data_IF_678486217701
#
_entry.id   IF_678486217701
#
_cell.length_a   1.000
_cell.length_b   1.000
_cell.length_c   1.000
_cell.angle_alpha   90.00
_cell.angle_beta   90.00
_cell.angle_gamma   90.00
#
_symmetry.space_group_name_H-M   'P 1'
#
loop_
_entity.id
_entity.type
_entity.pdbx_description
1 polymer ?
#
# COMPACT_ATOMS: atom_id res chain seq x y z
N UNK A 1 -24.44 19.51 14.77
CA UNK A 1 -23.90 18.74 14.04
C UNK A 1 -23.46 17.74 14.46
N UNK A 2 -23.63 16.43 14.06
CA UNK A 2 -22.83 14.93 14.38
C UNK A 2 -21.37 15.36 13.46
N UNK A 3 -20.16 14.86 14.08
CA UNK A 3 -19.01 14.97 13.64
C UNK A 3 -18.96 14.14 12.46
N UNK A 4 -18.66 13.95 11.42
CA UNK A 4 -18.39 12.99 10.29
C UNK A 4 -16.59 12.85 9.70
N UNK A 5 -16.37 11.60 9.80
CA UNK A 5 -14.84 11.41 9.53
C UNK A 5 -15.06 11.47 7.84
N UNK A 6 -13.47 12.46 8.00
CA UNK A 6 -12.73 12.99 6.37
C UNK A 6 -13.34 11.39 5.04
N UNK A 7 -13.08 10.22 5.32
CA UNK A 7 -13.37 8.83 4.63
C UNK A 7 -15.08 8.99 3.92
N UNK A 8 -15.43 9.26 5.06
CA UNK A 8 -17.06 9.28 4.68
C UNK A 8 -18.00 10.50 4.02
N UNK A 9 -17.18 11.50 4.48
CA UNK A 9 -17.84 13.04 4.18
C UNK A 9 -17.27 12.96 2.51
N UNK A 10 -16.23 12.97 2.07
CA UNK A 10 -15.40 12.60 0.85
C UNK A 10 -15.60 11.67 0.19
N UNK A 11 -15.81 10.81 0.61
CA UNK A 11 -16.52 9.78 -0.24
C UNK A 11 -17.19 10.37 -1.54
N UNK A 12 -16.67 9.61 -3.12
CA UNK A 12 -16.69 9.69 -4.18
C UNK A 12 -18.13 10.32 -4.59
N UNK A 13 -18.80 11.05 -5.11
CA UNK A 13 -19.91 10.68 -5.83
C UNK A 13 -20.42 11.03 -7.50
N UNK A 14 -19.53 10.56 -8.08
CA UNK A 14 -19.73 11.15 -9.32
C UNK A 14 -18.45 10.41 -9.61
N UNK A 15 -18.75 9.67 -11.46
CA UNK A 15 -17.01 8.96 -11.94
C UNK A 15 -16.19 9.96 -11.65
N UNK A 16 -16.50 11.47 -11.70
CA UNK A 16 -15.38 12.33 -11.98
C UNK A 16 -14.73 12.71 -10.64
N UNK A 17 -15.17 12.20 -9.66
CA UNK A 17 -14.36 12.10 -8.08
C UNK A 17 -13.41 11.03 -8.30
N UNK A 18 -13.24 10.41 -8.69
CA UNK A 18 -12.83 8.69 -8.60
C UNK A 18 -11.08 9.21 -9.04
N UNK A 19 -10.16 9.40 -7.58
CA UNK A 19 -9.02 10.24 -8.01
C UNK A 19 -8.36 8.24 -8.26
N UNK A 20 -7.16 8.82 -9.38
CA UNK A 20 -6.45 7.56 -9.92
C UNK A 20 -6.98 6.43 -10.73
N UNK A 21 -8.30 6.67 -10.62
CA UNK A 21 -9.32 5.57 -11.62
C UNK A 21 -9.69 5.75 -13.07
N UNK A 22 -9.01 6.79 -13.57
CA UNK A 22 -9.40 7.36 -14.78
C UNK A 22 -9.74 6.09 -15.80
N UNK A 23 -9.25 5.30 -16.29
CA UNK A 23 -9.15 3.93 -17.13
C UNK A 23 -10.60 3.08 -16.64
N UNK A 24 -10.58 3.03 -15.40
CA UNK A 24 -12.21 2.40 -14.78
C UNK A 24 -13.54 3.30 -14.87
N UNK A 25 -13.30 4.42 -14.65
CA UNK A 25 -14.11 5.55 -14.77
C UNK A 25 -14.92 5.65 -16.16
N UNK A 26 -13.85 6.22 -17.05
CA UNK A 26 -14.00 6.28 -18.41
C UNK A 26 -14.86 4.89 -18.83
N UNK A 27 -14.08 3.88 -18.91
CA UNK A 27 -14.84 2.57 -19.67
C UNK A 27 -16.35 2.34 -18.92
N UNK A 28 -16.70 2.37 -18.05
CA UNK A 28 -17.53 2.81 -17.19
C UNK A 28 -19.15 3.84 -17.96
N UNK A 29 -18.13 5.07 -18.26
CA UNK A 29 -19.04 5.67 -18.56
C UNK A 29 -19.63 5.66 -19.92
N UNK A 30 -18.45 4.97 -20.82
CA UNK A 30 -18.88 4.73 -22.40
C UNK A 30 -19.75 3.84 -21.78
N UNK A 31 -19.77 2.48 -21.47
CA UNK A 31 -20.97 1.29 -21.35
C UNK A 31 -21.98 2.06 -20.81
N UNK A 32 -22.10 3.00 -20.13
CA UNK A 32 -23.35 3.46 -19.55
C UNK A 32 -23.91 4.47 -20.88
N UNK A 33 -23.33 5.14 -21.44
CA UNK A 33 -23.74 6.65 -22.15
C UNK A 33 -24.02 5.45 -23.74
N UNK A 34 -23.26 4.23 -24.36
CA UNK A 34 -23.85 3.43 -25.68
C UNK A 34 -24.90 2.38 -25.04
N UNK A 35 -25.15 2.48 -23.61
CA UNK A 35 -26.14 1.51 -23.11
C UNK A 35 -25.89 -0.31 -23.10
N UNK A 36 -24.71 -0.22 -22.96
CA UNK A 36 -23.66 -1.18 -23.18
C UNK A 36 -23.83 -2.12 -22.05
N UNK A 37 -24.67 -2.58 -20.80
CA UNK A 37 -24.62 -3.00 -19.76
C UNK A 37 -24.70 -4.16 -19.08
N UNK A 38 -23.57 -4.89 -18.73
CA UNK A 38 -23.35 -6.14 -18.60
C UNK A 38 -24.33 -6.24 -17.49
N UNK A 39 -24.59 -8.02 -17.19
CA UNK A 39 -25.43 -8.57 -15.80
C UNK A 39 -24.44 -8.11 -14.67
N UNK A 40 -23.52 -8.60 -14.67
CA UNK A 40 -22.33 -8.85 -13.77
C UNK A 40 -21.05 -7.91 -13.61
N UNK A 41 -20.93 -7.12 -12.70
CA UNK A 41 -19.10 -6.31 -12.74
C UNK A 41 -18.65 -6.89 -11.80
N UNK A 42 -17.00 -6.78 -11.86
CA UNK A 42 -16.25 -7.66 -10.68
C UNK A 42 -15.40 -6.13 -10.63
N UNK A 43 -15.10 -5.71 -9.57
CA UNK A 43 -14.25 -4.39 -8.98
C UNK A 43 -13.41 -5.00 -8.11
N UNK A 44 -12.05 -5.42 -8.85
CA UNK A 44 -10.75 -6.05 -8.07
C UNK A 44 -10.10 -4.68 -7.96
N UNK A 45 -8.90 -5.25 -6.48
CA UNK A 45 -8.40 -4.44 -6.27
C UNK A 45 -8.13 -4.33 -4.44
N UNK A 46 -6.76 -3.12 -3.97
CA UNK A 46 -6.66 -3.15 -2.83
C UNK A 46 -7.48 -2.86 -1.94
N UNK A 47 -7.11 -2.97 -0.65
CA UNK A 47 -8.51 -2.06 0.56
C UNK A 47 -8.21 -0.76 0.07
N UNK A 48 -9.05 0.23 0.13
CA UNK A 48 -9.04 1.63 0.21
C UNK A 48 -9.09 2.41 -0.78
N UNK A 49 -8.89 2.02 -2.06
CA UNK A 49 -8.69 2.39 -3.06
C UNK A 49 -10.09 3.01 -4.02
N UNK A 50 -11.40 2.95 -3.54
CA UNK A 50 -13.19 2.91 -3.94
C UNK A 50 -13.15 2.06 -5.08
N UNK A 51 -12.80 0.63 -4.52
CA UNK A 51 -13.82 -0.12 -5.08
C UNK A 51 -15.37 0.20 -4.78
N UNK A 52 -15.75 -0.31 -3.48
CA UNK A 52 -17.41 0.24 -2.97
C UNK A 52 -17.80 1.29 -3.78
N UNK A 53 -17.30 2.18 -3.85
CA UNK A 53 -17.61 3.82 -3.66
C UNK A 53 -17.82 3.92 -5.52
N UNK A 54 -16.81 2.71 -6.42
CA UNK A 54 -17.40 3.07 -7.85
C UNK A 54 -18.50 1.98 -8.44
N UNK A 55 -18.55 1.06 -7.27
CA UNK A 55 -19.71 0.20 -7.33
C UNK A 55 -21.24 0.94 -6.92
N UNK A 56 -21.16 1.96 -5.88
CA UNK A 56 -22.26 3.15 -5.73
C UNK A 56 -22.79 3.95 -6.40
N UNK A 57 -21.25 4.96 -7.38
CA UNK A 57 -21.70 5.39 -8.20
C UNK A 57 -22.21 4.64 -9.63
N UNK A 58 -21.98 3.25 -9.68
CA UNK A 58 -22.63 2.54 -11.13
C UNK A 58 -23.85 2.47 -10.35
N UNK A 59 -24.38 2.17 -9.28
CA UNK A 59 -25.96 1.45 -9.15
C UNK A 59 -26.63 3.15 -9.03
N UNK A 60 -26.24 4.38 -8.54
CA UNK A 60 -26.63 5.79 -8.77
C UNK A 60 -26.82 5.93 -10.15
N UNK A 61 -26.09 5.66 -11.10
CA UNK A 61 -25.53 5.67 -12.62
C UNK A 61 -27.04 5.24 -13.20
N UNK A 62 -27.18 4.24 -12.72
CA UNK A 62 -28.28 3.01 -13.52
C UNK A 62 -29.17 3.66 -13.09
N UNK A 63 -29.88 3.67 -12.14
CA UNK A 63 -30.96 4.06 -11.02
C UNK A 63 -31.56 5.43 -10.75
N UNK A 64 -30.70 6.47 -10.98
CA UNK A 64 -30.96 7.96 -11.15
C UNK A 64 -32.01 7.95 -11.78
N UNK A 65 -33.10 9.13 -11.67
CA UNK A 65 -34.90 9.26 -11.98
C UNK A 65 -34.00 9.76 -13.42
N UNK A 66 -32.99 10.23 -13.88
CA UNK A 66 -32.74 10.05 -15.30
C UNK A 66 -31.96 9.41 -15.62
N UNK A 67 -31.47 8.14 -15.18
CA UNK A 67 -30.65 7.64 -16.28
C UNK A 67 -31.17 5.88 -16.75
N UNK A 68 -30.11 5.38 -17.16
CA UNK A 68 -29.14 5.42 -17.32
C UNK A 68 -28.23 6.24 -17.80
N UNK A 69 -27.42 7.02 -16.71
CA UNK A 69 -26.62 8.32 -16.98
C UNK A 69 -25.34 7.98 -16.80
N UNK A 70 -24.31 8.95 -17.36
CA UNK A 70 -22.81 9.55 -16.58
C UNK A 70 -22.91 10.09 -15.88
N UNK A 71 -23.71 11.22 -15.49
CA UNK A 71 -23.83 11.47 -14.68
C UNK A 71 -25.05 12.11 -13.30
N UNK A 72 -24.81 10.68 -12.52
CA UNK A 72 -25.83 10.84 -11.74
C UNK A 72 -26.09 11.80 -11.06
N UNK A 73 -27.75 12.60 -10.89
CA UNK A 73 -27.95 14.02 -10.74
C UNK A 73 -27.94 14.16 -8.87
N UNK A 74 -27.14 13.20 -8.15
CA UNK A 74 -26.90 13.09 -6.74
C UNK A 74 -27.89 13.88 -5.83
N UNK A 75 -29.56 13.93 -6.54
CA UNK A 75 -30.54 14.88 -5.50
C UNK A 75 -31.71 14.26 -5.71
N UNK A 76 -32.12 12.84 -6.53
CA UNK A 76 -33.25 12.42 -6.70
C UNK A 76 -33.37 11.31 -5.02
N UNK A 77 -34.54 11.11 -5.23
CA UNK A 77 -34.67 10.23 -3.49
C UNK A 77 -33.67 8.40 -3.79
N UNK A 78 -33.56 8.34 -5.11
CA UNK A 78 -32.71 6.91 -5.61
C UNK A 78 -31.09 7.24 -5.44
N UNK A 79 -30.77 8.41 -5.73
CA UNK A 79 -29.48 8.93 -5.64
C UNK A 79 -29.19 8.67 -4.19
N UNK A 80 -30.07 9.93 -3.34
CA UNK A 80 -29.60 10.23 -1.76
C UNK A 80 -30.15 8.86 -1.46
N UNK A 81 -30.74 7.79 -1.56
CA UNK A 81 -30.79 6.36 -0.55
C UNK A 81 -29.68 5.23 -0.91
N UNK A 82 -29.35 5.43 -2.42
CA UNK A 82 -27.79 4.74 -2.96
C UNK A 82 -26.74 5.73 -1.84
N UNK A 83 -26.50 6.52 -1.90
CA UNK A 83 -26.01 7.18 -1.16
C UNK A 83 -25.65 7.11 0.40
N UNK A 84 -27.12 6.76 1.13
CA UNK A 84 -26.91 6.54 2.30
C UNK A 84 -26.88 5.35 2.35
N UNK A 85 -26.79 4.42 1.77
CA UNK A 85 -26.62 3.04 1.87
C UNK A 85 -28.31 2.26 2.58
N UNK A 86 -29.03 2.95 1.66
CA UNK A 86 -30.61 2.33 2.28
C UNK A 86 -31.84 2.24 1.92
N UNK A 87 -30.91 2.06 -0.18
CA UNK A 87 -32.16 2.24 -0.90
C UNK A 87 -32.45 0.61 -0.87
N UNK A 88 -33.97 0.20 -1.23
CA UNK A 88 -34.42 -0.66 -1.06
C UNK A 88 -34.01 -1.46 -2.53
N UNK A 89 -33.15 -0.86 -3.74
CA UNK A 89 -33.57 -1.53 -5.37
C UNK A 89 -31.85 -2.04 -5.37
N UNK A 90 -31.18 -1.19 -4.40
CA UNK A 90 -29.55 -1.08 -4.40
C UNK A 90 -29.28 -2.19 -2.72
N UNK A 91 -29.23 -3.55 -2.87
CA UNK A 91 -29.06 -4.07 -1.52
C UNK A 91 -27.49 -4.68 -1.61
N UNK A 92 -26.90 -4.01 -0.52
CA UNK A 92 -25.45 -3.68 0.02
C UNK A 92 -25.23 -4.78 0.81
N UNK A 93 -24.51 -6.18 0.47
CA UNK A 93 -24.45 -7.30 1.21
C UNK A 93 -22.71 -7.11 1.64
N UNK A 94 -22.27 -7.59 2.95
CA UNK A 94 -20.68 -7.37 3.10
C UNK A 94 -20.19 -9.08 3.00
N UNK A 95 -19.63 -9.99 2.61
CA UNK A 95 -19.52 -10.71 2.71
C UNK A 95 -18.88 -11.56 3.81
N UNK A 96 -18.40 -11.05 4.12
CA UNK A 96 -17.14 -11.01 6.03
C UNK A 96 -18.39 -11.40 6.94
N UNK A 97 -19.39 -10.34 6.96
CA UNK A 97 -20.69 -10.34 7.88
C UNK A 97 -21.57 -11.36 7.08
N UNK A 98 -22.20 -11.72 6.11
CA UNK A 98 -23.26 -12.63 5.54
C UNK A 98 -22.76 -13.40 4.11
N UNK A 99 -21.81 -14.69 5.15
CA UNK A 99 -21.32 -15.39 4.12
C UNK A 99 -21.85 -16.71 4.19
N UNK A 100 -23.48 -17.03 5.12
CA UNK A 100 -24.06 -18.05 5.04
C UNK A 100 -24.62 -18.71 3.67
N UNK A 101 -24.88 -19.94 3.70
CA UNK A 101 -25.68 -20.29 2.45
C UNK A 101 -27.18 -19.83 2.38
N UNK A 102 -27.69 -19.71 3.70
CA UNK A 102 -29.19 -18.61 3.74
C UNK A 102 -28.87 -17.93 3.36
N UNK A 103 -28.37 -16.64 4.17
CA UNK A 103 -28.03 -15.31 3.26
C UNK A 103 -27.96 -15.22 1.58
N UNK A 104 -27.29 -15.88 1.29
CA UNK A 104 -27.71 -16.00 -0.28
C UNK A 104 -28.61 -17.15 -0.97
N UNK A 105 -29.33 -18.23 -0.23
CA UNK A 105 -30.16 -18.64 -1.17
C UNK A 105 -31.69 -17.86 -0.64
N UNK A 106 -31.87 -16.39 0.39
CA UNK A 106 -32.57 -15.55 0.69
C UNK A 106 -32.38 -14.56 -0.47
N UNK A 107 -31.67 -13.87 -0.78
CA UNK A 107 -30.97 -13.12 -1.76
C UNK A 107 -31.46 -13.66 -3.06
N UNK A 108 -30.90 -15.36 -3.26
CA UNK A 108 -31.66 -15.67 -4.92
C UNK A 108 -33.07 -16.01 -4.82
N UNK A 109 -33.84 -16.11 -3.88
CA UNK A 109 -35.28 -16.01 -4.01
C UNK A 109 -36.00 -14.54 -4.24
N UNK A 110 -35.21 -13.55 -3.37
CA UNK A 110 -35.63 -12.22 -3.78
C UNK A 110 -35.16 -11.92 -4.79
N UNK A 111 -34.26 -12.31 -6.00
CA UNK A 111 -34.22 -11.64 -7.55
C UNK A 111 -34.95 -11.76 -7.94
N UNK A 112 -36.15 -12.59 -7.83
CA UNK A 112 -37.40 -12.93 -9.15
C UNK A 112 -38.23 -11.38 -8.74
N UNK A 113 -37.94 -10.36 -7.96
CA UNK A 113 -38.88 -9.55 -7.54
C UNK A 113 -38.59 -8.26 -8.11
N UNK A 114 -39.24 -7.69 -8.63
CA UNK A 114 -39.21 -6.70 -9.77
C UNK A 114 -38.33 -5.31 -8.80
N UNK A 115 -37.72 -4.35 -9.26
CA UNK A 115 -37.59 -3.27 -8.56
C UNK A 115 -38.62 -2.06 -7.92
N UNK A 116 -38.43 -1.51 -6.68
CA UNK A 116 -39.75 -0.83 -6.09
C UNK A 116 -39.66 0.58 -6.71
N UNK A 117 -38.17 1.05 -7.19
CA UNK A 117 -38.73 2.56 -7.49
C UNK A 117 -37.65 2.49 -8.44
N UNK A 118 -37.07 2.12 -8.60
CA UNK A 118 -35.49 1.53 -9.58
C UNK A 118 -35.96 1.57 -11.22
N UNK A 119 -35.00 1.48 -11.88
CA UNK A 119 -34.85 0.64 -13.12
C UNK A 119 -34.41 -0.59 -13.11
N UNK A 120 -33.51 -1.08 -12.11
CA UNK A 120 -32.55 -1.96 -11.68
C UNK A 120 -32.46 -2.42 -10.48
N UNK A 121 -32.52 -3.47 -10.53
CA UNK A 121 -32.57 -4.70 -8.60
C UNK A 121 -30.83 -4.52 -8.47
N UNK A 122 -30.19 -3.86 -7.86
CA UNK A 122 -28.77 -4.25 -7.57
C UNK A 122 -27.99 -4.75 -6.24
N UNK A 123 -27.67 -5.85 -6.59
CA UNK A 123 -26.81 -6.80 -5.68
C UNK A 123 -25.61 -6.48 -5.59
N UNK A 124 -25.05 -4.95 -4.54
CA UNK A 124 -23.62 -5.16 -4.13
C UNK A 124 -22.86 -6.09 -3.15
N UNK A 125 -22.04 -6.81 -3.39
CA UNK A 125 -21.58 -7.92 -3.31
C UNK A 125 -20.37 -7.52 -2.34
N UNK A 126 -19.96 -6.78 -1.22
CA UNK A 126 -18.41 -6.03 -0.93
C UNK A 126 -17.66 -7.44 -0.44
N UNK A 127 -16.12 -7.62 -0.57
CA UNK A 127 -15.31 -8.85 -0.09
C UNK A 127 -16.14 -10.19 -0.43
N UNK A 128 -16.25 -10.43 -1.77
CA UNK A 128 -17.14 -11.78 -2.36
C UNK A 128 -15.96 -12.78 -1.80
N UNK A 129 -14.99 -12.49 -1.71
CA UNK A 129 -14.22 -13.81 -1.74
C UNK A 129 -14.44 -14.55 -0.49
N UNK A 130 -14.99 -13.84 0.42
CA UNK A 130 -15.43 -14.03 1.59
C UNK A 130 -16.30 -15.73 1.82
N UNK A 131 -17.41 -15.20 0.74
CA UNK A 131 -18.68 -16.48 0.33
C UNK A 131 -18.11 -17.80 0.43
N UNK A 132 -19.16 -18.63 1.18
CA UNK A 132 -18.36 -19.59 1.46
C UNK A 132 -18.99 -20.61 0.01
N UNK A 133 -18.08 -21.58 -0.52
CA UNK A 133 -18.47 -22.00 -1.37
C UNK A 133 -19.73 -22.43 -2.13
N UNK A 134 -20.27 -23.02 -0.86
CA UNK A 134 -21.67 -23.04 -1.13
C UNK A 134 -22.60 -21.88 -1.41
N UNK A 135 -22.74 -21.00 -0.92
CA UNK A 135 -22.81 -19.46 -1.10
C UNK A 135 -22.60 -19.37 -2.37
N UNK A 136 -21.39 -19.32 -3.02
CA UNK A 136 -20.97 -19.11 -4.51
C UNK A 136 -21.83 -19.73 -5.69
N UNK A 137 -22.05 -21.03 -5.16
CA UNK A 137 -23.16 -21.97 -5.85
C UNK A 137 -24.35 -22.00 -6.22
N UNK A 138 -25.19 -20.66 -4.96
CA UNK A 138 -26.24 -20.62 -4.96
C UNK A 138 -26.34 -19.35 -6.07
N UNK A 139 -25.59 -18.85 -6.27
CA UNK A 139 -25.76 -17.31 -7.37
C UNK A 139 -25.55 -18.38 -8.68
N UNK A 140 -24.60 -18.81 -9.22
CA UNK A 140 -24.73 -19.45 -10.86
C UNK A 140 -25.58 -19.56 -11.46
N UNK A 141 -26.73 -20.34 -11.12
CA UNK A 141 -27.69 -20.18 -11.56
C UNK A 141 -28.12 -19.04 -12.24
N UNK A 142 -28.31 -18.22 -10.82
CA UNK A 142 -29.08 -16.94 -11.29
C UNK A 142 -28.18 -16.07 -11.79
N UNK A 143 -26.59 -15.96 -12.36
CA UNK A 143 -25.51 -15.51 -13.05
C UNK A 143 -25.55 -15.90 -14.39
N UNK A 144 -25.71 -17.40 -14.88
CA UNK A 144 -26.05 -17.70 -16.09
C UNK A 144 -27.36 -17.11 -16.81
N UNK A 145 -28.57 -17.18 -16.31
CA UNK A 145 -29.81 -17.05 -16.76
C UNK A 145 -30.51 -15.38 -15.97
N UNK A 146 -29.44 -14.65 -15.61
CA UNK A 146 -30.00 -13.09 -15.09
C UNK A 146 -30.94 -12.71 -15.69
N UNK A 147 -32.03 -12.52 -14.56
CA UNK A 147 -33.36 -11.41 -14.72
C UNK A 147 -32.97 -10.16 -15.50
N UNK A 148 -33.52 -9.57 -16.24
CA UNK A 148 -33.41 -8.39 -17.40
C UNK A 148 -33.13 -6.91 -16.85
N UNK A 149 -34.10 -7.49 -14.89
CA UNK A 149 -33.94 -6.23 -14.07
C UNK A 149 -33.07 -6.46 -13.23
N UNK A 150 -32.52 -7.02 -13.20
CA UNK A 150 -31.30 -7.37 -11.79
C UNK A 150 -29.56 -7.28 -12.76
N UNK A 151 -28.89 -6.93 -11.37
CA UNK A 151 -27.48 -6.33 -11.60
C UNK A 151 -26.61 -6.86 -10.48
N UNK A 152 -25.49 -7.70 -10.82
CA UNK A 152 -24.51 -7.73 -9.59
C UNK A 152 -23.68 -7.00 -10.30
N UNK A 153 -22.32 -6.40 -8.79
CA UNK A 153 -22.02 -5.69 -8.51
C UNK A 153 -20.85 -6.36 -7.57
N UNK A 154 -19.71 -7.11 -8.15
CA UNK A 154 -19.08 -7.69 -7.09
C UNK A 154 -17.67 -6.79 -6.76
N UNK A 155 -17.41 -6.67 -5.51
CA UNK A 155 -16.33 -6.02 -5.61
C UNK A 155 -15.52 -6.73 -4.43
N UNK A 156 -13.54 -7.43 -4.45
CA UNK A 156 -12.82 -8.21 -4.35
C UNK A 156 -11.70 -7.45 -3.95
N UNK A 157 -10.66 -7.70 -2.78
CA UNK A 157 -9.28 -7.76 -2.89
C UNK A 157 -8.71 -8.82 -2.96
N UNK A 158 -9.12 -10.20 -3.10
CA UNK A 158 -8.56 -11.04 -2.98
C UNK A 158 -9.34 -11.87 -4.61
N UNK A 159 -9.06 -11.70 -5.35
CA UNK A 159 -10.03 -12.26 -6.67
C UNK A 159 -9.67 -13.49 -7.16
N UNK A 160 -8.17 -13.99 -6.71
CA UNK A 160 -7.54 -15.62 -6.96
C UNK A 160 -8.81 -16.91 -6.02
N UNK A 161 -9.14 -16.40 -5.13
CA UNK A 161 -9.83 -16.89 -4.18
C UNK A 161 -11.00 -16.75 -4.40
N UNK A 162 -11.67 -16.22 -5.88
CA UNK A 162 -13.04 -16.49 -6.37
C UNK A 162 -13.02 -17.09 -7.79
N UNK A 163 -14.19 -18.33 -7.53
CA UNK A 163 -14.37 -19.13 -8.54
C UNK A 163 -14.37 -18.79 -10.04
N UNK A 164 -13.35 -19.66 -10.46
CA UNK A 164 -13.80 -19.23 -11.96
C UNK A 164 -14.84 -19.23 -12.72
N UNK A 165 -15.88 -19.49 -12.22
CA UNK A 165 -17.16 -20.06 -13.06
C UNK A 165 -18.06 -18.20 -12.85
N UNK A 166 -17.60 -17.95 -11.98
CA UNK A 166 -18.23 -16.46 -11.47
C UNK A 166 -17.17 -15.60 -11.80
N UNK A 167 -15.64 -15.34 -11.91
CA UNK A 167 -14.82 -14.70 -12.72
C UNK A 167 -15.40 -14.82 -14.62
N UNK A 168 -15.79 -15.76 -15.56
CA UNK A 168 -16.49 -15.61 -16.58
C UNK A 168 -17.39 -15.77 -16.97
N UNK A 169 -18.10 -15.01 -15.79
CA UNK A 169 -19.59 -14.24 -15.93
C UNK A 169 -19.98 -12.87 -15.61
N UNK A 170 -18.87 -12.42 -15.17
CA UNK A 170 -18.57 -10.89 -14.90
C UNK A 170 -17.58 -9.80 -15.85
N UNK A 171 -17.96 -8.91 -15.79
CA UNK A 171 -17.57 -7.57 -16.72
C UNK A 171 -16.13 -7.47 -15.19
N UNK A 172 -14.93 -7.82 -15.74
CA UNK A 172 -13.94 -8.01 -14.57
C UNK A 172 -13.10 -5.92 -14.83
N UNK A 173 -13.16 -4.98 -13.95
CA UNK A 173 -12.59 -4.35 -13.56
C UNK A 173 -11.36 -3.82 -12.47
N UNK A 174 -10.20 -4.19 -12.91
CA UNK A 174 -9.15 -3.78 -11.73
C UNK A 174 -8.63 -2.48 -11.56
N UNK A 175 -8.62 -1.98 -10.37
CA UNK A 175 -8.58 -1.07 -9.68
C UNK A 175 -7.26 -0.78 -9.19
N UNK A 176 -6.31 0.11 -9.91
CA UNK A 176 -4.80 0.07 -8.99
C UNK A 176 -4.29 0.77 -7.98
N UNK A 177 -3.81 0.90 -6.73
CA UNK A 177 -2.78 1.79 -5.93
C UNK A 177 -2.90 3.15 -6.64
N UNK A 178 -3.35 3.98 -5.60
CA UNK A 178 -3.00 5.49 -6.49
C UNK A 178 -1.86 6.28 -6.07
N UNK A 179 -1.66 6.66 -6.75
CA UNK A 179 0.55 7.49 -6.55
C UNK A 179 -0.10 8.33 -5.49
N UNK A 180 1.72 8.19 -4.61
CA UNK A 180 1.28 8.87 -3.28
C UNK A 180 1.23 10.73 -3.82
N UNK A 181 1.52 11.02 -4.99
CA UNK A 181 1.57 12.38 -5.45
C UNK A 181 -0.08 12.47 -5.19
N UNK A 182 -0.83 12.27 -5.62
CA UNK A 182 -2.36 11.93 -6.15
C UNK A 182 -3.21 11.83 -5.41
N UNK A 183 -2.23 11.27 -4.01
CA UNK A 183 -2.33 11.45 -2.71
C UNK A 183 -2.68 12.69 -1.85
N UNK A 184 -1.89 12.69 -2.10
CA UNK A 184 -0.92 14.23 -1.27
C UNK A 184 -1.69 15.27 -1.61
N UNK A 185 -2.37 15.63 -3.35
CA UNK A 185 -2.80 16.47 -3.64
C UNK A 185 -4.55 16.32 -3.14
N UNK A 186 -4.65 15.48 -3.09
CA UNK A 186 -5.95 14.86 -2.72
C UNK A 186 -6.41 15.50 -1.16
N UNK A 187 -5.28 15.53 -0.19
CA UNK A 187 -5.18 15.54 0.85
C UNK A 187 -5.36 17.27 1.36
N UNK A 188 -4.07 17.82 0.73
CA UNK A 188 -4.43 19.25 0.26
C UNK A 188 -5.95 19.73 0.31
N UNK A 189 -6.59 19.12 -1.11
CA UNK A 189 -7.97 19.42 -1.29
C UNK A 189 -8.87 19.43 -0.25
N UNK A 190 -8.33 18.56 0.73
CA UNK A 190 -9.10 18.14 1.72
C UNK A 190 -9.40 19.21 2.96
N UNK A 191 -7.87 19.12 3.14
CA UNK A 191 -7.78 20.78 4.31
C UNK A 191 -7.85 21.76 3.78
N UNK A 192 -7.90 22.62 2.65
CA UNK A 192 -8.13 23.43 2.27
C UNK A 192 -9.35 23.89 2.52
N UNK A 193 -10.24 22.90 1.83
CA UNK A 193 -11.87 22.66 2.41
C UNK A 193 -12.62 22.97 3.90
N UNK A 194 -11.91 22.47 4.56
CA UNK A 194 -11.63 21.65 6.25
C UNK A 194 -11.20 23.29 6.99
N UNK A 195 -9.83 23.97 6.13
CA UNK A 195 -9.79 25.24 6.76
C UNK A 195 -8.38 24.85 7.87
N UNK A 196 -7.91 24.04 7.11
CA UNK A 196 -6.72 23.16 8.21
C UNK A 196 -5.39 23.04 7.20
N UNK A 197 -4.04 23.79 8.54
CA UNK A 197 -2.99 23.89 7.71
C UNK A 197 -2.77 22.42 7.55
N UNK A 198 -2.42 22.13 6.41
CA UNK A 198 -1.51 20.68 6.27
C UNK A 198 -0.04 21.22 5.31
N UNK A 199 1.32 20.77 5.97
CA UNK A 199 2.32 21.15 5.35
C UNK A 199 2.10 20.38 3.91
N UNK A 200 3.13 20.51 2.69
CA UNK A 200 2.92 19.33 1.76
C UNK A 200 4.09 18.39 2.07
N UNK A 201 4.79 18.86 3.01
CA UNK A 201 5.69 17.29 3.80
C UNK A 201 5.03 16.26 4.05
N UNK A 202 3.95 16.71 4.95
CA UNK A 202 3.12 15.95 5.85
C UNK A 202 2.37 15.41 4.91
N UNK A 203 1.54 15.79 3.93
CA UNK A 203 0.78 14.84 2.96
C UNK A 203 1.54 14.57 2.45
N UNK A 204 2.40 14.65 1.90
CA UNK A 204 3.37 13.48 1.34
C UNK A 204 3.91 12.25 2.38
N UNK A 205 4.19 12.28 3.48
CA UNK A 205 4.08 11.15 4.49
C UNK A 205 3.14 10.65 4.75
N UNK A 206 1.94 11.39 4.94
CA UNK A 206 0.80 10.46 4.72
C UNK A 206 0.40 9.83 3.71
N UNK A 207 0.90 10.16 2.13
CA UNK A 207 0.37 9.49 1.33
C UNK A 207 1.37 8.19 0.85
N UNK A 208 2.46 8.41 1.54
CA UNK A 208 3.49 7.40 1.79
C UNK A 208 2.90 5.98 2.57
N UNK A 209 2.97 6.24 3.55
CA UNK A 209 1.97 5.80 4.91
C UNK A 209 0.72 4.97 4.61
N UNK A 210 -0.10 5.76 3.47
CA UNK A 210 -1.45 4.99 3.22
C UNK A 210 -1.56 3.98 1.80
N UNK A 211 0.06 3.41 1.68
CA UNK A 211 0.62 2.66 0.33
C UNK A 211 -0.52 2.71 -0.82
N UNK A 212 -1.18 3.67 -0.94
CA UNK A 212 -2.27 3.84 -1.94
C UNK A 212 -3.63 3.45 -2.03
N UNK A 213 -3.95 3.46 -0.39
CA UNK A 213 -5.24 3.70 -0.14
C UNK A 213 -5.71 4.88 0.10
N UNK A 214 -6.55 5.83 -0.67
CA UNK A 214 -7.26 6.99 0.07
C UNK A 214 -8.10 6.46 0.84
N UNK A 215 -8.71 5.49 1.39
CA UNK A 215 -9.51 5.82 2.47
C UNK A 215 -8.76 5.82 3.84
N UNK A 216 -7.19 5.21 3.73
CA UNK A 216 -6.64 5.08 4.59
C UNK A 216 -6.02 6.28 5.14
N UNK A 217 -5.41 6.85 4.23
CA UNK A 217 -5.28 8.43 4.13
C UNK A 217 -5.91 9.14 4.43
N UNK A 218 -7.20 9.38 4.09
CA UNK A 218 -7.98 10.12 4.34
C UNK A 218 -8.42 10.42 6.19
N UNK A 219 -8.87 8.61 7.01
CA UNK A 219 -8.24 8.56 7.57
C UNK A 219 -7.40 8.67 8.76
N UNK A 220 -6.02 8.47 8.31
CA UNK A 220 -4.77 8.81 8.89
C UNK A 220 -4.95 10.97 9.34
N UNK A 221 -5.25 11.26 8.07
CA UNK A 221 -5.53 12.65 8.03
C UNK A 221 -6.72 13.48 9.41
N UNK A 222 -7.45 12.33 9.07
CA UNK A 222 -8.73 12.63 10.23
C UNK A 222 -8.20 12.46 11.67
N UNK A 223 -7.81 11.52 11.96
CA UNK A 223 -6.38 10.93 13.46
C UNK A 223 -6.14 12.26 14.22
N UNK A 224 -5.08 13.01 12.55
CA UNK A 224 -3.56 14.06 13.25
C UNK A 224 -4.53 15.26 13.16
N UNK A 225 -6.00 15.39 12.49
CA UNK A 225 -6.55 17.06 13.31
C UNK A 225 -7.53 16.77 14.49
N UNK A 226 -7.40 15.33 15.30
CA UNK A 226 -8.05 15.07 16.31
C UNK A 226 -6.86 15.26 17.26
N UNK A 227 -6.06 14.63 16.90
CA UNK A 227 -4.42 14.65 17.92
C UNK A 227 -3.49 16.14 17.89
N UNK A 228 -3.30 16.81 16.60
CA UNK A 228 -2.40 17.50 16.63
C UNK A 228 -2.81 19.07 16.58
N UNK A 229 -4.42 19.16 15.91
CA UNK A 229 -4.78 20.67 16.05
C UNK A 229 -4.25 21.08 14.72
N UNK A 230 -3.83 22.33 14.36
CA UNK A 230 -3.29 23.38 13.72
C UNK A 230 -2.25 24.56 12.89
N UNK A 231 -0.92 24.11 13.09
CA UNK A 231 -1.20 23.34 11.94
C UNK A 231 -0.89 21.62 11.68
N UNK A 232 -0.71 21.09 10.94
CA UNK A 232 -0.32 19.40 10.89
C UNK A 232 1.06 19.85 10.32
N UNK A 233 2.09 19.24 10.88
CA UNK A 233 3.43 19.07 10.61
C UNK A 233 4.08 18.08 9.83
N UNK A 234 5.49 17.68 9.09
CA UNK A 234 5.57 16.42 8.87
C UNK A 234 6.07 15.40 10.10
N UNK A 235 6.40 16.19 11.28
CA UNK A 235 7.33 15.02 12.47
C UNK A 235 5.86 15.03 13.28
N UNK A 236 5.09 15.92 13.56
CA UNK A 236 3.44 15.35 13.78
C UNK A 236 3.15 13.64 13.24
N UNK A 237 3.28 13.75 11.62
CA UNK A 237 2.61 12.73 10.88
C UNK A 237 3.77 11.94 11.65
N UNK A 238 5.12 12.07 11.67
CA UNK A 238 5.86 10.88 11.90
C UNK A 238 5.87 10.26 13.37
N UNK A 239 5.82 11.47 14.22
CA UNK A 239 5.41 10.94 15.44
C UNK A 239 3.76 9.90 16.10
N UNK A 240 3.20 10.74 15.72
CA UNK A 240 1.26 10.09 15.71
C UNK A 240 1.38 8.64 14.94
N UNK A 241 2.14 7.99 13.88
CA UNK A 241 1.94 6.64 12.96
C UNK A 241 3.22 5.94 13.17
N UNK A 242 4.24 6.39 14.06
CA UNK A 242 5.60 5.56 14.50
C UNK A 242 6.20 5.56 13.33
N UNK A 243 6.09 6.35 11.96
CA UNK A 243 6.77 6.24 10.87
C UNK A 243 8.03 6.56 11.01
N UNK A 244 9.32 6.20 10.21
CA UNK A 244 10.46 6.62 10.05
C UNK A 244 10.92 7.79 9.02
N UNK A 245 11.25 8.79 9.16
CA UNK A 245 11.94 9.67 7.89
C UNK A 245 12.91 9.49 6.92
N UNK A 246 12.26 9.47 5.61
CA UNK A 246 13.31 9.45 4.65
C UNK A 246 15.18 9.24 5.34
N UNK A 247 15.30 10.85 5.85
CA UNK A 247 16.44 10.88 6.18
C UNK A 247 17.38 10.00 6.74
N UNK A 248 16.32 8.79 8.31
CA UNK A 248 17.04 8.28 8.73
C UNK A 248 16.96 7.05 7.83
N UNK A 249 16.36 6.51 7.22
CA UNK A 249 16.81 5.74 6.52
C UNK A 249 17.72 5.56 5.33
N UNK A 250 17.94 6.91 4.82
CA UNK A 250 19.03 7.28 4.04
C UNK A 250 20.47 7.16 4.76
N UNK A 251 20.55 7.71 6.31
CA UNK A 251 21.11 7.62 7.15
C UNK A 251 21.93 5.76 7.62
N UNK A 252 20.66 5.10 8.22
CA UNK A 252 20.95 4.04 8.19
C UNK A 252 21.40 3.23 6.80
N UNK A 253 21.42 3.41 5.95
CA UNK A 253 21.80 2.98 4.85
C UNK A 253 23.56 3.26 4.65
N UNK A 254 23.32 4.24 5.03
CA UNK A 254 25.06 4.87 4.84
C UNK A 254 25.88 4.06 5.82
N UNK A 255 25.10 4.32 6.96
CA UNK A 255 26.11 3.08 7.80
C UNK A 255 26.22 1.78 7.73
N UNK A 256 25.24 1.20 6.99
CA UNK A 256 25.46 -0.17 6.05
C UNK A 256 26.85 -0.40 5.58
N UNK A 257 26.64 0.44 4.69
CA UNK A 257 27.64 1.11 3.20
C UNK A 257 28.88 0.86 3.76
N UNK A 258 28.92 1.42 4.97
CA UNK A 258 30.21 2.02 5.19
C UNK A 258 30.87 1.32 6.35
N UNK A 259 30.44 0.15 6.77
CA UNK A 259 30.34 -1.18 7.74
C UNK A 259 30.33 -0.74 9.07
N UNK A 260 29.93 0.26 8.87
CA UNK A 260 29.90 1.14 10.74
C UNK A 260 29.03 0.44 11.47
N UNK A 261 29.01 -1.07 12.13
CA UNK A 261 27.97 -1.84 12.29
C UNK A 261 27.62 -1.21 13.64
N UNK A 262 28.42 -1.02 14.46
CA UNK A 262 27.63 -0.30 16.25
C UNK A 262 27.39 0.72 15.41
N UNK A 263 27.05 1.70 15.14
CA UNK A 263 26.22 2.86 14.75
C UNK A 263 25.43 2.80 14.09
N UNK A 264 25.18 1.34 13.31
CA UNK A 264 23.69 0.89 12.49
C UNK A 264 22.72 0.19 13.47
N UNK A 265 23.84 -0.57 14.46
CA UNK A 265 22.58 -1.09 15.43
C UNK A 265 22.14 -0.04 16.69
N UNK A 266 23.02 1.25 17.18
CA UNK A 266 22.57 2.05 17.72
C UNK A 266 21.79 2.64 17.38
N UNK A 267 21.91 3.17 15.65
CA UNK A 267 20.66 4.13 15.18
C UNK A 267 19.41 3.19 15.30
N UNK A 268 19.65 2.20 15.27
CA UNK A 268 18.14 0.92 14.80
C UNK A 268 17.38 0.68 16.50
N UNK A 269 18.45 0.71 17.39
CA UNK A 269 17.79 1.15 18.86
C UNK A 269 17.24 1.94 19.22
N UNK A 270 18.07 3.76 18.91
CA UNK A 270 17.16 4.84 19.07
C UNK A 270 15.53 4.95 18.44
N UNK A 271 15.42 4.40 17.39
CA UNK A 271 14.22 4.02 16.41
C UNK A 271 13.66 3.54 17.66
N UNK A 272 13.70 2.13 17.67
CA UNK A 272 12.96 0.78 18.30
C UNK A 272 12.61 1.61 20.10
N UNK A 273 13.53 2.20 20.77
CA UNK A 273 13.58 3.12 21.82
C UNK A 273 12.61 4.49 21.57
N UNK A 274 12.31 4.98 20.52
CA UNK A 274 11.73 5.84 20.12
C UNK A 274 10.00 5.59 19.52
N UNK A 275 9.66 4.30 19.89
CA UNK A 275 8.22 3.86 19.45
C UNK A 275 8.60 3.44 18.04
N UNK A 276 9.42 3.87 17.08
CA UNK A 276 8.82 3.02 15.51
C UNK A 276 8.51 2.13 15.15
N UNK A 277 7.88 1.54 14.22
CA UNK A 277 7.49 0.05 14.11
C UNK A 277 8.50 -0.05 12.97
N UNK A 278 8.75 -1.32 13.72
CA UNK A 278 10.53 -1.98 13.04
C UNK A 278 10.22 -2.91 11.68
N UNK A 279 8.98 -3.57 11.73
CA UNK A 279 8.56 -3.93 10.22
C UNK A 279 8.76 -3.25 9.57
N UNK A 280 7.56 -1.96 9.36
CA UNK A 280 7.78 -0.72 8.66
C UNK A 280 9.31 0.01 8.56
N UNK A 281 10.03 -0.17 9.72
CA UNK A 281 11.33 0.71 8.83
C UNK A 281 12.19 -0.56 7.99
N UNK A 282 11.57 -1.58 8.07
CA UNK A 282 12.50 -2.87 7.49
C UNK A 282 11.73 -2.88 6.11
N UNK A 283 10.58 -2.36 6.17
CA UNK A 283 9.74 -1.97 4.30
C UNK A 283 10.58 -0.79 3.54
N UNK A 284 10.61 -0.31 4.53
CA UNK A 284 11.06 1.34 3.93
C UNK A 284 12.41 1.00 3.51
N UNK A 285 13.42 0.19 4.53
CA UNK A 285 14.63 0.18 3.86
C UNK A 285 14.87 -0.45 3.15
N UNK A 286 14.15 -1.42 2.78
CA UNK A 286 14.10 -2.05 1.23
C UNK A 286 13.63 -1.40 0.00
N UNK A 287 12.67 -0.80 -0.04
CA UNK A 287 11.76 0.24 -0.98
C UNK A 287 13.09 0.71 -1.35
N UNK A 288 13.34 1.64 -0.17
CA UNK A 288 15.23 2.78 -0.27
C UNK A 288 15.82 2.63 -1.52
N UNK A 289 16.54 1.14 -1.06
CA UNK A 289 17.45 0.39 -1.84
C UNK A 289 17.06 0.08 -3.30
N UNK A 290 15.76 -0.15 -3.46
CA UNK A 290 15.22 -0.31 -4.52
C UNK A 290 15.14 1.00 -5.59
N UNK A 291 14.65 1.86 -4.84
CA UNK A 291 15.05 2.86 -5.33
C UNK A 291 16.54 3.65 -5.55
N UNK A 292 17.37 3.35 -4.52
CA UNK A 292 19.19 3.39 -5.02
C UNK A 292 19.13 2.71 -6.01
N UNK A 293 18.72 1.46 -6.64
CA UNK A 293 18.94 0.28 -7.78
C UNK A 293 18.62 1.02 -8.81
N UNK A 294 17.43 1.41 -8.75
CA UNK A 294 16.47 2.36 -9.94
C UNK A 294 17.55 3.51 -10.31
N UNK A 295 17.82 4.28 -9.35
CA UNK A 295 19.02 5.14 -9.64
C UNK A 295 20.47 5.10 -10.27
N UNK A 296 20.39 3.90 -9.86
CA UNK A 296 21.60 3.32 -10.88
C UNK A 296 21.65 3.08 -12.08
N UNK A 297 20.40 2.41 -12.44
CA UNK A 297 20.16 2.22 -13.56
C UNK A 297 19.70 2.98 -14.86
N UNK A 298 19.34 4.02 -13.84
CA UNK A 298 17.98 4.73 -15.00
C UNK A 298 17.99 6.34 -14.21
N UNK A 299 18.42 7.12 -13.41
CA UNK A 299 18.99 8.48 -12.67
C UNK A 299 17.26 9.16 -13.06
N UNK A 300 16.84 9.38 -14.48
CA UNK A 300 15.93 10.59 -14.78
C UNK A 300 14.62 10.13 -14.13
N UNK A 301 14.42 8.48 -14.22
CA UNK A 301 13.10 8.05 -13.66
C UNK A 301 12.65 8.74 -11.94
N UNK A 302 13.55 8.62 -11.03
CA UNK A 302 12.92 9.06 -9.74
C UNK A 302 12.99 10.60 -9.65
N UNK A 303 13.07 11.73 -10.85
CA UNK A 303 13.37 12.92 -10.37
C UNK A 303 11.97 13.35 -10.38
N UNK A 304 10.94 12.83 -10.67
CA UNK A 304 9.34 13.57 -10.63
C UNK A 304 9.15 13.64 -8.86
N UNK A 305 9.18 12.74 -8.27
CA UNK A 305 8.65 12.08 -7.27
C UNK A 305 9.30 11.97 -5.61
N UNK A 306 10.81 12.55 -5.85
CA UNK A 306 11.55 12.39 -4.74
C UNK A 306 12.41 13.90 -4.36
N UNK A 307 12.71 14.00 -3.04
CA UNK A 307 12.67 15.05 -2.68
C UNK A 307 14.27 15.54 -3.19
N UNK A 308 15.10 16.82 -3.24
CA UNK A 308 16.70 17.20 -3.78
C UNK A 308 17.13 16.57 -2.87
N UNK A 309 16.73 16.62 -1.49
CA UNK A 309 17.75 15.80 -0.33
C UNK A 309 18.29 14.73 -0.35
N UNK A 310 16.56 13.77 -0.50
CA UNK A 310 17.03 12.22 -0.79
C UNK A 310 17.46 12.33 -2.24
N UNK A 311 17.63 12.72 -3.14
CA UNK A 311 18.43 12.26 -4.64
C UNK A 311 19.74 12.94 -4.31
N UNK A 312 20.17 13.58 -3.31
CA UNK A 312 21.65 13.79 -3.27
C UNK A 312 22.37 12.29 -2.28
N UNK A 313 21.24 11.86 -1.18
CA UNK A 313 21.47 10.96 -0.89
C UNK A 313 22.11 9.78 -1.29
N UNK A 314 21.16 9.37 -2.50
CA UNK A 314 21.28 7.98 -3.54
C UNK A 314 22.05 8.50 -4.54
N UNK A 315 22.59 9.34 -4.71
CA UNK A 315 23.48 9.77 -5.95
C UNK A 315 24.57 8.93 -5.22
N UNK A 316 25.07 10.29 -3.91
CA UNK A 316 26.43 9.67 -3.22
C UNK A 316 25.78 8.05 -2.57
N UNK A 317 25.46 7.70 -2.37
CA UNK A 317 25.47 5.99 -1.71
C UNK A 317 25.66 5.33 -2.94
N UNK A 318 24.74 5.64 -4.33
CA UNK A 318 24.88 4.89 -5.34
C UNK A 318 26.61 4.73 -5.58
N UNK A 319 27.28 5.35 -5.49
CA UNK A 319 29.08 4.96 -5.71
C UNK A 319 29.65 4.42 -4.81
N UNK A 320 28.61 4.71 -3.80
CA UNK A 320 29.45 3.12 -2.75
C UNK A 320 29.33 2.04 -2.34
N UNK A 321 28.38 1.59 -3.55
CA UNK A 321 28.31 -0.22 -3.70
C UNK A 321 27.73 -0.29 -5.18
N UNK A 322 28.32 -1.52 -5.10
CA UNK A 322 27.84 -2.42 -6.67
C UNK A 322 26.38 -2.92 -6.91
N UNK A 323 26.49 -3.19 -8.06
CA UNK A 323 24.68 -3.55 -8.40
C UNK A 323 24.38 -4.69 -7.56
N UNK A 324 25.39 -5.52 -7.78
CA UNK A 324 25.08 -7.32 -7.45
C UNK A 324 25.22 -7.21 -6.30
N UNK A 325 26.29 -6.51 -5.11
CA UNK A 325 25.68 -6.28 -3.71
C UNK A 325 24.69 -5.57 -3.25
N UNK A 326 23.95 -4.59 -4.16
CA UNK A 326 22.66 -3.88 -3.33
C UNK A 326 21.62 -4.89 -3.75
N UNK A 327 21.54 -6.01 -4.62
CA UNK A 327 20.43 -7.08 -5.05
C UNK A 327 20.78 -8.10 -3.96
N UNK A 328 22.04 -8.30 -3.46
CA UNK A 328 22.12 -9.45 -2.47
C UNK A 328 21.56 -8.84 -0.95
N UNK A 329 21.59 -7.67 -0.42
CA UNK A 329 21.31 -6.87 0.15
C UNK A 329 19.67 -7.08 0.17
N UNK A 330 19.21 -6.53 -0.75
CA UNK A 330 17.57 -6.50 -1.11
C UNK A 330 17.37 -7.63 -0.66
N UNK A 331 17.91 -8.97 -1.00
CA UNK A 331 17.11 -10.60 -1.13
C UNK A 331 17.42 -11.17 0.28
N UNK A 332 18.52 -10.40 1.44
CA UNK A 332 18.52 -10.75 2.40
C UNK A 332 17.55 -10.39 3.73
N UNK A 333 16.97 -8.95 3.07
CA UNK A 333 16.19 -8.58 3.68
C UNK A 333 14.73 -8.59 3.80
N UNK A 334 14.50 -8.89 2.20
CA UNK A 334 13.49 -9.65 2.14
C UNK A 334 13.03 -10.89 2.16
N UNK A 335 13.69 -11.22 3.04
CA UNK A 335 14.20 -13.04 3.59
C UNK A 335 13.68 -12.72 5.12
N UNK A 336 14.24 -11.44 5.47
CA UNK A 336 14.39 -11.42 6.75
C UNK A 336 12.71 -10.57 7.03
N UNK A 337 12.43 -9.80 6.43
CA UNK A 337 11.08 -9.33 6.56
C UNK A 337 10.64 -10.47 6.25
N UNK A 338 10.21 -11.43 6.07
CA UNK A 338 9.20 -12.56 5.64
C UNK A 338 9.49 -13.15 6.98
N UNK A 339 10.49 -13.52 7.73
CA UNK A 339 10.47 -14.09 8.71
C UNK A 339 10.17 -12.93 10.18
N UNK A 340 10.56 -11.85 9.91
CA UNK A 340 10.16 -10.90 11.16
C UNK A 340 8.37 -11.01 11.47
N UNK A 341 7.31 -10.85 10.48
CA UNK A 341 6.20 -11.10 10.33
C UNK A 341 5.95 -11.96 11.08
N UNK A 342 5.98 -12.98 11.64
CA UNK A 342 5.83 -14.21 12.13
C UNK A 342 6.64 -14.19 13.90
N UNK A 343 7.64 -13.14 13.89
CA UNK A 343 8.87 -13.27 15.04
C UNK A 343 8.11 -12.43 16.20
N UNK A 344 8.35 -13.00 17.51
CA UNK A 344 7.53 -12.67 18.39
C UNK A 344 8.62 -11.14 19.14
N UNK A 345 9.64 -11.13 18.82
CA UNK A 345 10.92 -10.05 18.51
C UNK A 345 11.20 -9.42 17.81
N UNK A 346 10.38 -8.72 17.16
CA UNK A 346 10.86 -8.20 15.58
C UNK A 346 12.36 -7.50 15.75
N UNK A 347 12.59 -6.65 16.81
CA UNK A 347 14.04 -6.03 16.63
C UNK A 347 15.03 -6.83 16.65
N UNK A 348 15.14 -8.07 17.33
CA UNK A 348 16.31 -9.19 17.35
C UNK A 348 16.48 -9.55 15.98
N UNK A 349 15.12 -9.94 15.26
CA UNK A 349 15.37 -10.43 13.71
C UNK A 349 15.73 -9.26 12.57
N UNK A 350 15.90 -8.10 12.75
CA UNK A 350 16.44 -6.46 12.14
C UNK A 350 17.96 -6.58 12.53
N UNK A 351 18.42 -6.64 13.85
CA UNK A 351 19.32 -6.41 14.55
C UNK A 351 20.54 -7.61 13.91
N UNK A 352 19.97 -8.81 13.97
CA UNK A 352 20.61 -9.79 13.05
C UNK A 352 20.72 -9.84 11.76
N UNK A 353 19.69 -9.22 11.31
CA UNK A 353 19.65 -8.95 9.28
C UNK A 353 20.93 -8.02 9.62
N UNK A 354 20.68 -6.87 10.13
CA UNK A 354 21.46 -5.74 9.48
C UNK A 354 22.93 -6.31 10.36
N UNK A 355 23.28 -7.32 11.16
CA UNK A 355 24.69 -7.52 10.88
C UNK A 355 25.22 -8.31 10.55
N UNK A 356 24.49 -9.61 9.28
CA UNK A 356 24.42 -10.48 8.79
C UNK A 356 25.03 -9.95 7.14
N UNK A 357 24.19 -8.70 6.70
CA UNK A 357 24.15 -7.85 5.63
C UNK A 357 25.95 -6.98 5.57
N UNK A 358 25.84 -6.64 6.93
CA UNK A 358 26.88 -5.43 7.11
C UNK A 358 28.50 -6.88 6.70
N UNK A 359 28.46 -8.01 7.51
CA UNK A 359 29.11 -9.15 7.34
C UNK A 359 29.53 -9.36 5.64
N UNK A 360 27.96 -9.33 4.91
CA UNK A 360 28.26 -9.85 3.58
C UNK A 360 29.27 -9.06 2.84
N UNK A 361 28.55 -8.04 3.29
CA UNK A 361 29.37 -6.53 2.38
C UNK A 361 30.66 -7.05 2.01
N UNK A 362 31.52 -7.42 3.33
CA UNK A 362 32.61 -7.44 3.60
C UNK A 362 33.69 -8.43 3.49
N UNK A 363 32.70 -9.28 2.71
CA UNK A 363 33.30 -10.81 2.12
C UNK A 363 33.55 -10.83 1.43
N UNK A 364 34.34 -11.43 0.89
CA UNK A 364 35.37 -11.41 -0.94
C UNK A 364 34.81 -12.29 -1.82
N UNK A 365 34.32 -11.72 -3.18
CA UNK A 365 33.61 -12.53 -3.54
C UNK A 365 34.19 -13.60 -4.26
N UNK A 366 33.98 -15.09 -4.75
CA UNK A 366 34.54 -15.60 -5.33
C UNK A 366 35.36 -15.07 -6.64
N UNK A 367 34.61 -14.18 -7.57
CA UNK A 367 35.42 -13.53 -8.61
C UNK A 367 36.72 -12.15 -8.23
N UNK A 368 36.49 -11.75 -7.21
CA UNK A 368 37.18 -10.94 -6.15
C UNK A 368 38.70 -11.46 -5.93
N UNK A 369 38.58 -13.10 -5.40
CA UNK A 369 39.82 -14.07 -5.53
C UNK A 369 40.22 -14.59 -6.50
N UNK A 370 39.28 -14.89 -7.50
CA UNK A 370 40.04 -15.31 -8.62
C UNK A 370 40.81 -14.37 -9.72
N UNK A 371 40.42 -12.96 -9.54
CA UNK A 371 40.80 -11.96 -10.08
C UNK A 371 42.20 -11.46 -9.56
N UNK A 372 42.14 -11.31 -8.14
CA UNK A 372 43.37 -11.17 -7.04
C UNK A 372 44.63 -12.59 -7.48
N UNK A 373 44.12 -13.75 -7.98
CA UNK A 373 44.45 -15.10 -8.03
C UNK A 373 45.55 -14.50 -9.21
N UNK A 374 44.85 -14.52 -10.22
CA UNK A 374 45.32 -13.92 -11.71
C UNK A 374 45.86 -13.17 -11.92
N UNK A 375 45.88 -11.65 -11.00
CA UNK A 375 47.06 -10.78 -10.69
C UNK A 375 48.20 -10.96 -10.35
N UNK A 376 47.91 -12.01 -8.96
CA UNK A 376 49.60 -12.37 -8.18
C UNK A 376 50.01 -13.34 -9.70
N UNK A 377 49.42 -14.23 -10.53
CA UNK A 377 50.09 -15.26 -11.43
C UNK A 377 51.07 -14.59 -12.45
N UNK A 378 50.26 -12.98 -12.69
CA UNK A 378 50.61 -12.03 -13.75
C UNK A 378 51.63 -11.17 -13.00
N UNK A 379 52.00 -11.41 -11.94
CA UNK A 379 53.47 -10.50 -11.45
C UNK A 379 52.67 -8.94 -10.89
N UNK A 380 51.52 -8.59 -11.19
CA UNK A 380 50.67 -7.49 -11.03
C UNK A 380 50.55 -7.29 -9.73
N UNK A 381 50.34 -6.09 -8.69
CA UNK A 381 50.39 -5.54 -7.14
C UNK A 381 48.77 -5.55 -7.21
N UNK A 382 48.20 -6.78 -5.81
CA UNK A 382 46.75 -6.75 -5.94
C UNK A 382 46.46 -5.42 -5.16
N UNK A 383 45.30 -4.33 -5.50
CA UNK A 383 44.46 -3.50 -5.17
C UNK A 383 44.19 -3.82 -3.59
N UNK A 384 44.95 -2.99 -2.51
CA UNK A 384 44.36 -3.08 -1.10
C UNK A 384 42.83 -2.38 -0.90
N UNK A 385 41.94 -3.11 -1.44
CA UNK A 385 41.15 -2.52 -0.78
C UNK A 385 41.13 -1.71 0.82
N UNK A 386 41.02 -0.75 1.12
CA UNK A 386 41.31 -0.33 2.27
C UNK A 386 40.57 -1.07 3.71
N UNK A 387 41.37 -1.74 4.53
CA UNK A 387 40.45 -2.80 5.35
C UNK A 387 39.69 -1.83 6.14
N UNK A 388 38.19 -2.12 6.08
CA UNK A 388 37.39 -1.31 7.33
C UNK A 388 37.75 -1.77 8.70
N UNK A 389 38.62 -0.22 9.18
CA UNK A 389 39.23 -0.49 10.53
C UNK A 389 38.04 -0.73 12.08
N UNK A 390 38.29 -2.62 12.33
CA UNK A 390 37.68 -2.79 13.47
C UNK A 390 38.28 -2.23 14.70
N UNK A 391 37.46 -1.17 14.88
CA UNK A 391 37.80 -0.17 16.02
C UNK A 391 37.26 -0.80 17.42
N UNK A 392 38.12 -1.64 17.91
CA UNK A 392 37.61 -1.74 19.42
C UNK A 392 37.55 -3.33 20.26
N UNK A 393 38.52 -4.45 19.56
CA UNK A 393 39.07 -5.12 21.07
C UNK A 393 40.36 -5.10 21.48
N UNK A 394 40.24 -4.21 22.10
CA UNK A 394 41.89 -4.42 23.34
C UNK A 394 41.78 -5.78 23.94
N UNK A 395 42.92 -6.22 23.98
CA UNK A 395 43.24 -7.39 24.81
C UNK A 395 43.19 -7.48 26.10
N UNK A 396 42.42 -7.86 26.91
CA UNK A 396 42.74 -8.44 28.50
C UNK A 396 44.06 -8.47 28.98
N UNK A 397 44.78 -7.18 29.77
CA UNK A 397 45.89 -7.18 30.04
C UNK A 397 45.57 -8.79 30.66
N UNK A 398 46.84 -9.63 30.81
CA UNK A 398 47.07 -10.45 31.87
C UNK A 398 47.87 -10.14 32.97
N UNK A 399 46.96 -9.99 33.81
CA UNK A 399 47.82 -9.62 35.31
C UNK A 399 48.78 -11.04 35.51
N UNK A 400 50.03 -11.16 35.65
CA UNK A 400 51.07 -12.25 35.91
C UNK A 400 50.73 -11.68 37.87
N UNK A 401 49.99 -12.31 38.69
CA UNK A 401 50.58 -12.49 39.98
C UNK A 401 51.75 -13.07 40.29
N UNK A 402 52.96 -12.30 40.34
CA UNK A 402 53.72 -12.94 41.52
C UNK A 402 53.55 -13.18 43.29
N UNK A 403 54.23 -14.30 43.33
CA UNK A 403 53.83 -14.22 44.93
C UNK A 403 55.44 -14.33 45.68
N UNK A 404 55.39 -13.52 46.88
CA UNK A 404 56.00 -13.73 47.72
C UNK A 404 55.41 -14.09 49.22
N UNK A 405 56.00 -15.27 49.65
CA UNK A 405 56.29 -15.57 51.03
C UNK A 405 55.35 -15.86 52.05
#
# INVERSE_FOLDING_TARGET
MSYEVFARKYRPQTFDDLVGQEHVSQTLKNAVAQNRLAHAYLFVGPRGIGKTSTARILAKALNCIHGPTVTPCGVCDNCREIAGGNSLDVIEIDGASNNSVEDVRELRDNVRYAPAKGRYKIYLIDEVHMLSPAAFNALLKTLEEPPAHVKFIFATTEPQKVLPTILSRCQRFDLHRIPANLIAKHLQFIAGKEKITLEPKAAHAIARGAEGGLRDAESMLDQLVAFCGDPITEADVLKVFGFTSQQTVASLTEKILRSATADAVQLLHEQCEAGKDMMRLMANLISYWRDLLVFKVKPETLSEDVDLELQKSLAAQAELIETDRLLELIDQFAEAEARMKWAPNKKLHFEVALIKAIQSLNQVTLNEVIENLNALRDGKEIAKKPAAVIAGVSPASKNTAEGTA
#
